data_IF_395706226674
#
_entry.id   IF_395706226674
#
_cell.length_a   1.000
_cell.length_b   1.000
_cell.length_c   1.000
_cell.angle_alpha   90.00
_cell.angle_beta   90.00
_cell.angle_gamma   90.00
#
_symmetry.space_group_name_H-M   'P 1'
#
loop_
_entity.id
_entity.type
_entity.pdbx_description
1 polymer ?
#
# COMPACT_ATOMS: atom_id res chain seq x y z
N UNK A 1 4.90 6.76 5.19
CA UNK A 1 4.54 5.55 4.51
C UNK A 1 3.93 4.66 6.38
N UNK A 2 2.60 4.64 6.15
CA UNK A 2 1.81 4.22 7.42
C UNK A 2 0.90 3.17 7.15
N UNK A 3 0.69 2.10 8.23
CA UNK A 3 -0.02 0.74 7.84
C UNK A 3 -1.09 1.35 8.45
N UNK A 4 -2.59 0.84 8.07
CA UNK A 4 -3.70 1.11 8.61
C UNK A 4 -3.84 0.28 9.46
N UNK A 5 -3.31 -0.92 9.52
CA UNK A 5 -3.87 -2.05 10.51
C UNK A 5 -2.38 -3.19 10.53
N UNK A 6 -1.77 -2.43 11.49
CA UNK A 6 -0.31 -3.21 12.05
C UNK A 6 -0.39 -4.01 12.28
N UNK A 7 -1.54 -4.46 13.00
CA UNK A 7 -1.28 -5.93 13.73
C UNK A 7 -1.14 -7.32 12.80
N UNK A 8 -1.68 -7.10 11.66
CA UNK A 8 -1.66 -7.96 10.66
C UNK A 8 -0.66 -8.39 10.53
N UNK A 9 0.68 -7.57 10.96
CA UNK A 9 2.03 -7.99 10.05
C UNK A 9 2.57 -9.13 11.26
N UNK A 10 1.84 -9.27 11.94
CA UNK A 10 2.14 -9.97 13.46
C UNK A 10 2.26 -11.63 12.63
N UNK A 11 0.90 -11.51 12.20
CA UNK A 11 0.88 -12.98 11.30
C UNK A 11 2.11 -13.35 10.19
N UNK A 12 2.86 -12.36 10.11
CA UNK A 12 4.31 -12.73 9.54
C UNK A 12 5.07 -13.86 10.18
N UNK A 13 4.68 -13.60 11.55
CA UNK A 13 5.81 -14.28 12.35
C UNK A 13 4.79 -15.90 12.21
N UNK A 14 4.00 -16.40 11.62
CA UNK A 14 3.18 -17.61 11.09
C UNK A 14 4.29 -18.04 9.98
N UNK A 15 4.69 -17.25 9.14
CA UNK A 15 5.79 -17.57 7.98
C UNK A 15 7.17 -18.76 8.31
N UNK A 16 7.86 -18.24 9.40
CA UNK A 16 8.53 -19.06 9.59
C UNK A 16 8.23 -20.75 10.48
N UNK A 17 6.92 -20.38 11.15
CA UNK A 17 5.83 -21.38 11.69
C UNK A 17 6.06 -22.84 10.65
N UNK A 18 5.69 -22.06 9.59
CA UNK A 18 5.07 -23.04 8.53
C UNK A 18 6.23 -23.63 7.50
N UNK A 19 7.40 -22.72 7.46
CA UNK A 19 8.82 -23.36 6.94
C UNK A 19 9.08 -24.71 8.10
N UNK A 20 9.10 -24.14 9.27
CA UNK A 20 9.37 -25.57 10.02
C UNK A 20 8.89 -26.70 10.31
N UNK A 21 7.29 -26.42 10.33
CA UNK A 21 6.80 -27.34 9.76
C UNK A 21 6.49 -28.38 8.34
N UNK A 22 6.72 -27.49 7.66
CA UNK A 22 7.26 -28.33 6.46
C UNK A 22 8.57 -29.10 6.52
N UNK A 23 9.33 -28.73 6.58
CA UNK A 23 10.65 -29.26 7.15
C UNK A 23 10.34 -30.12 7.96
N UNK A 24 9.83 -30.16 9.02
CA UNK A 24 9.73 -31.42 9.58
C UNK A 24 8.36 -32.39 9.12
N UNK A 25 8.02 -32.15 8.53
CA UNK A 25 7.05 -33.05 7.89
C UNK A 25 7.41 -33.51 6.51
N UNK A 26 9.18 -33.33 5.65
CA UNK A 26 9.50 -33.35 4.73
C UNK A 26 10.80 -34.68 5.75
N UNK A 27 11.20 -34.12 6.89
CA UNK A 27 12.21 -35.36 7.82
C UNK A 27 11.23 -36.41 8.11
N UNK A 28 9.91 -36.30 8.71
CA UNK A 28 9.11 -37.44 9.25
C UNK A 28 8.90 -38.52 8.12
N UNK A 29 8.71 -37.97 6.60
CA UNK A 29 8.40 -38.96 5.84
C UNK A 29 9.47 -39.34 5.06
N UNK A 30 10.97 -38.74 4.99
CA UNK A 30 12.10 -39.43 5.23
C UNK A 30 12.42 -40.60 6.02
N UNK A 31 11.87 -40.32 7.12
CA UNK A 31 12.27 -41.84 7.90
C UNK A 31 11.35 -42.96 8.01
N UNK A 32 10.02 -42.38 7.96
CA UNK A 32 9.01 -43.57 7.28
C UNK A 32 9.32 -44.27 5.83
N UNK A 33 9.46 -43.28 5.42
CA UNK A 33 10.22 -44.34 3.56
C UNK A 33 11.21 -45.06 3.66
N UNK A 34 12.35 -44.80 4.96
CA UNK A 34 13.06 -45.84 5.08
C UNK A 34 12.97 -47.17 5.73
N UNK A 35 11.86 -47.31 6.27
CA UNK A 35 11.40 -48.21 7.03
C UNK A 35 10.62 -49.38 6.22
N UNK A 36 9.92 -48.86 4.84
CA UNK A 36 9.19 -49.41 3.60
C UNK A 36 10.26 -49.82 2.42
N UNK A 37 10.43 -50.59 2.26
CA UNK A 37 11.62 -51.70 1.51
C UNK A 37 11.65 -50.71 -0.02
N UNK A 38 12.64 -51.00 -1.02
CA UNK A 38 12.75 -50.55 -2.40
C UNK A 38 12.75 -49.14 -2.82
N UNK A 39 13.07 -48.18 -2.35
CA UNK A 39 13.17 -47.11 -2.84
C UNK A 39 14.55 -46.47 -3.55
N UNK A 40 15.86 -47.62 -3.02
CA UNK A 40 17.34 -47.09 -3.39
C UNK A 40 17.06 -47.08 -4.98
N UNK A 41 16.65 -47.46 -5.95
CA UNK A 41 16.48 -47.58 -6.96
C UNK A 41 16.07 -46.39 -8.06
N UNK A 42 14.59 -45.68 -7.07
CA UNK A 42 13.92 -44.89 -7.78
C UNK A 42 14.72 -42.96 -6.59
N UNK A 43 15.78 -43.30 -6.03
CA UNK A 43 16.41 -42.45 -5.40
C UNK A 43 17.94 -42.25 -5.83
N UNK A 44 18.10 -43.51 -6.85
CA UNK A 44 19.15 -42.96 -8.22
C UNK A 44 18.91 -42.48 -9.05
N UNK A 45 17.06 -42.80 -9.42
CA UNK A 45 16.94 -41.76 -10.27
C UNK A 45 16.57 -40.37 -9.78
N UNK A 46 16.46 -40.30 -9.18
CA UNK A 46 16.43 -38.98 -8.64
C UNK A 46 17.03 -38.16 -8.48
N UNK A 47 18.01 -37.65 -9.79
CA UNK A 47 18.93 -36.85 -9.37
C UNK A 47 18.75 -35.12 -8.86
N UNK A 48 19.85 -34.67 -8.40
CA UNK A 48 20.01 -33.34 -7.88
C UNK A 48 18.63 -32.68 -8.18
N UNK A 49 18.58 -32.17 -9.29
CA UNK A 49 17.93 -31.36 -9.80
C UNK A 49 16.26 -31.27 -9.37
N UNK A 50 15.70 -32.44 -9.00
CA UNK A 50 14.43 -32.64 -8.60
C UNK A 50 14.26 -32.39 -7.36
N UNK A 51 15.26 -31.83 -6.16
CA UNK A 51 15.17 -31.73 -5.30
C UNK A 51 14.98 -30.21 -4.88
N UNK A 52 15.43 -29.18 -5.61
CA UNK A 52 15.06 -28.17 -5.91
C UNK A 52 13.95 -27.67 -6.32
N UNK A 53 13.86 -28.27 -7.24
CA UNK A 53 11.80 -28.12 -8.36
C UNK A 53 11.27 -28.38 -7.26
N UNK A 54 11.23 -29.27 -6.15
CA UNK A 54 10.12 -29.73 -5.10
C UNK A 54 9.84 -28.74 -4.30
N UNK A 55 10.76 -27.82 -4.54
CA UNK A 55 10.61 -26.87 -3.18
C UNK A 55 10.22 -25.15 -3.57
N UNK A 56 9.80 -25.35 -5.22
CA UNK A 56 9.36 -24.04 -5.62
C UNK A 56 7.75 -23.73 -5.60
N UNK A 57 6.48 -25.09 -5.42
CA UNK A 57 5.69 -24.88 -5.57
C UNK A 57 5.56 -24.42 -3.93
N UNK A 58 5.93 -24.67 -2.75
CA UNK A 58 6.16 -24.12 -1.61
C UNK A 58 6.42 -22.67 -1.17
N UNK A 59 7.76 -22.43 -1.93
CA UNK A 59 8.06 -21.22 -1.99
C UNK A 59 7.11 -20.33 -2.21
N UNK A 60 6.92 -20.26 -3.69
CA UNK A 60 6.13 -19.64 -4.36
C UNK A 60 4.65 -19.55 -3.35
N UNK A 61 4.16 -20.57 -2.73
CA UNK A 61 2.71 -20.57 -1.95
C UNK A 61 3.54 -19.19 -0.44
N UNK A 62 4.13 -19.62 0.23
CA UNK A 62 4.54 -18.42 1.46
C UNK A 62 4.99 -17.28 0.64
N UNK A 63 5.49 -16.72 -0.49
CA UNK A 63 5.44 -15.53 -0.76
C UNK A 63 4.28 -15.35 -1.28
N UNK A 64 3.34 -15.67 -1.50
CA UNK A 64 1.64 -15.06 -2.14
C UNK A 64 1.18 -14.66 -0.36
N UNK A 65 1.33 -15.36 0.16
CA UNK A 65 1.16 -15.31 1.48
C UNK A 65 1.58 -14.24 2.11
N UNK A 66 3.07 -14.41 2.56
CA UNK A 66 3.27 -12.61 2.84
C UNK A 66 3.55 -11.97 1.92
N UNK A 67 3.13 -11.52 0.71
CA UNK A 67 2.53 -10.44 -0.10
C UNK A 67 1.09 -10.43 0.07
N UNK A 68 0.21 -11.52 0.47
CA UNK A 68 -0.91 -11.24 1.23
C UNK A 68 -0.99 -10.37 2.57
N UNK A 69 -0.78 -10.48 3.42
CA UNK A 69 -0.40 -10.34 4.59
C UNK A 69 -0.24 -8.91 4.54
N UNK A 70 0.71 -8.47 3.99
CA UNK A 70 2.05 -6.91 3.50
C UNK A 70 0.44 -5.71 3.00
N UNK A 71 -0.28 -7.09 1.83
CA UNK A 71 -1.27 -5.90 1.34
C UNK A 71 -2.43 -5.68 2.22
N UNK A 72 -2.57 -6.89 3.06
CA UNK A 72 -3.47 -6.81 4.46
C UNK A 72 -3.32 -5.77 5.21
N UNK A 73 -2.50 -5.46 5.53
CA UNK A 73 -1.57 -4.25 6.41
C UNK A 73 -1.74 -3.06 6.07
N UNK A 74 -2.79 -3.11 4.77
CA UNK A 74 -3.47 -1.67 4.41
C UNK A 74 -2.11 -0.72 4.17
N UNK A 75 -1.16 -0.86 3.61
CA UNK A 75 0.16 0.34 3.26
C UNK A 75 -0.92 1.29 2.67
N UNK A 76 -0.11 2.62 3.37
CA UNK A 76 -0.75 4.23 2.63
C UNK A 76 0.53 5.08 2.79
N UNK A 77 0.28 5.90 1.57
CA UNK A 77 1.29 6.71 1.78
C UNK A 77 0.42 8.03 1.69
N UNK A 78 0.84 9.13 2.46
CA UNK A 78 0.44 10.31 2.25
C UNK A 78 1.10 11.14 1.22
N UNK A 79 0.42 11.24 -0.10
CA UNK A 79 1.46 12.39 -1.05
C UNK A 79 0.33 13.59 -0.70
N UNK A 80 1.65 14.66 -0.19
CA UNK A 80 0.82 16.32 -0.70
C UNK A 80 1.09 16.48 -1.76
N UNK A 81 -0.26 16.53 -2.67
CA UNK A 81 -0.08 16.83 -4.13
C UNK A 81 -0.29 18.97 -3.75
N UNK A 82 0.47 20.08 -4.38
CA UNK A 82 0.29 21.03 -4.36
C UNK A 82 -1.26 21.33 -5.01
N UNK A 83 -2.29 21.86 -4.32
CA UNK A 83 -3.04 22.40 -4.70
C UNK A 83 -3.25 23.43 -4.60
N UNK A 84 -2.94 24.01 -5.81
CA UNK A 84 -3.37 25.53 -6.86
C UNK A 84 -4.81 26.05 -6.48
N UNK A 85 -5.85 25.43 -5.34
CA UNK A 85 -6.98 25.82 -5.66
C UNK A 85 -7.08 27.41 -4.05
N UNK A 86 -6.93 28.37 -4.85
CA UNK A 86 -7.08 29.72 -4.13
C UNK A 86 -8.70 30.11 -3.81
N UNK A 87 -9.13 30.00 -2.59
CA UNK A 87 -10.10 30.94 -2.55
C UNK A 87 -10.17 32.10 -2.25
N UNK A 88 -10.61 33.11 -3.14
CA UNK A 88 -10.50 34.71 -2.92
C UNK A 88 -11.82 34.93 -2.54
N UNK A 89 -11.47 35.98 -1.44
CA UNK A 89 -13.39 36.38 -0.79
C UNK A 89 -13.33 37.93 -1.40
N UNK A 90 -14.08 38.76 -1.62
CA UNK A 90 -13.93 40.04 -2.16
C UNK A 90 -15.30 40.76 -1.39
N UNK A 91 -14.87 40.89 0.04
CA UNK A 91 -15.84 41.98 0.40
C UNK A 91 -15.48 43.56 0.55
N UNK A 92 -16.78 44.01 -0.02
CA UNK A 92 -17.18 45.73 -0.63
C UNK A 92 -17.69 46.17 0.19
N UNK A 93 -17.37 47.15 1.13
CA UNK A 93 -17.95 47.81 1.57
C UNK A 93 -19.23 48.92 0.82
N UNK A 94 -20.74 48.75 1.51
CA UNK A 94 -21.56 49.59 0.82
C UNK A 94 -22.32 50.37 1.56
N UNK A 95 -21.06 50.87 2.70
CA UNK A 95 -21.86 52.44 3.35
C UNK A 95 -22.18 53.66 2.64
N UNK A 96 -22.85 54.45 3.60
CA UNK A 96 -22.67 56.16 2.69
C UNK A 96 -22.13 56.94 2.21
N UNK A 97 -20.65 56.59 2.65
CA UNK A 97 -19.58 56.94 1.51
C UNK A 97 -18.93 56.76 0.62
N UNK A 98 -19.71 55.36 0.33
CA UNK A 98 -19.48 55.07 -0.93
C UNK A 98 -19.99 55.24 -1.63
N UNK A 99 -20.98 56.57 -1.58
CA UNK A 99 -21.82 57.41 -2.66
C UNK A 99 -20.53 58.45 -2.93
N UNK A 100 -19.51 58.48 -2.34
CA UNK A 100 -18.87 60.05 -3.37
C UNK A 100 -18.26 59.66 -4.23
N UNK A 101 -18.02 61.16 -4.93
CA UNK A 101 -17.71 61.06 -6.39
C UNK A 101 -16.20 61.43 -6.26
N UNK A 102 -15.55 61.47 -5.30
CA UNK A 102 -14.11 62.02 -5.16
C UNK A 102 -13.40 60.72 -6.07
N UNK A 103 -13.78 59.70 -6.72
CA UNK A 103 -13.39 58.83 -7.52
C UNK A 103 -15.21 58.77 -8.71
N UNK A 104 -14.43 59.19 -9.77
CA UNK A 104 -15.61 58.76 -11.13
C UNK A 104 -15.70 57.89 -11.17
N UNK A 105 -17.15 57.01 -11.07
CA UNK A 105 -18.26 57.46 -11.65
C UNK A 105 -18.71 58.01 -9.61
N UNK A 106 -18.77 57.01 -8.28
CA UNK A 106 -18.25 57.00 -7.81
C UNK A 106 -17.53 56.04 -7.22
N UNK A 107 -17.00 55.74 -5.59
CA UNK A 107 -16.48 54.97 -5.04
C UNK A 107 -16.98 53.51 -5.53
N UNK A 108 -18.39 53.43 -4.66
CA UNK A 108 -18.77 52.24 -5.35
C UNK A 108 -18.78 51.63 -6.49
N UNK A 109 -19.26 51.94 -7.60
CA UNK A 109 -19.19 51.46 -9.16
C UNK A 109 -17.51 51.20 -9.46
N UNK A 110 -16.55 52.41 -9.18
CA UNK A 110 -15.23 52.18 -9.27
C UNK A 110 -14.42 51.07 -8.47
N UNK A 111 -15.05 50.49 -7.55
CA UNK A 111 -14.56 49.30 -6.36
C UNK A 111 -15.37 48.04 -7.49
N UNK A 112 -16.50 48.19 -7.88
CA UNK A 112 -17.38 46.99 -8.84
C UNK A 112 -16.73 46.57 -10.04
N UNK A 113 -15.47 48.11 -10.62
CA UNK A 113 -15.09 47.75 -11.84
C UNK A 113 -14.23 47.19 -12.06
N UNK A 114 -12.89 47.27 -10.12
CA UNK A 114 -12.05 47.25 -10.03
C UNK A 114 -12.07 45.13 -10.10
N UNK A 115 -13.09 45.10 -9.33
CA UNK A 115 -13.20 43.85 -8.70
C UNK A 115 -13.71 43.18 -9.90
N UNK A 116 -14.38 43.57 -10.96
CA UNK A 116 -14.45 43.15 -12.45
C UNK A 116 -13.06 42.68 -13.02
N UNK A 117 -11.69 43.83 -12.78
CA UNK A 117 -10.56 43.20 -13.81
C UNK A 117 -9.93 42.84 -13.10
N UNK A 118 -10.49 42.28 -11.62
CA UNK A 118 -9.16 41.31 -10.87
C UNK A 118 -9.68 39.93 -11.17
N UNK A 119 -11.12 39.38 -11.33
CA UNK A 119 -11.19 38.68 -11.35
C UNK A 119 -11.37 38.27 -13.16
#
# INVERSE_FOLDING_TARGET
MNFLWPQFLWLLAALPLLVLLYVWLMRRKKKLALHYASLSIVREAMGARQSIRRHVPPFLFLLAIAAMLVAASRPMAVVTLPSNQQTIILAMDVSGSMRATDVLPNRLVAAQEAAKAFI
#
